data_IF_330972516786
#
_entry.id   IF_330972516786
#
_cell.length_a   1.000
_cell.length_b   1.000
_cell.length_c   1.000
_cell.angle_alpha   90.00
_cell.angle_beta   90.00
_cell.angle_gamma   90.00
#
_symmetry.space_group_name_H-M   'P 1'
#
loop_
_entity.id
_entity.type
_entity.pdbx_description
1 polymer ?
#
# COMPACT_ATOMS: atom_id res chain seq x y z
N UNK A 1 6.41 10.86 9.16
CA UNK A 1 7.04 9.48 8.50
C UNK A 1 5.53 9.52 8.02
N UNK A 2 5.99 9.15 6.40
CA UNK A 2 5.27 8.75 5.64
C UNK A 2 3.89 7.59 5.64
N UNK A 3 2.97 7.66 5.88
CA UNK A 3 1.84 6.56 5.94
C UNK A 3 2.34 5.39 4.73
N UNK A 4 1.96 4.30 4.90
CA UNK A 4 1.47 3.08 3.97
C UNK A 4 0.06 3.41 3.70
N UNK A 5 0.11 3.49 2.39
CA UNK A 5 -1.38 3.58 1.96
C UNK A 5 -1.70 2.35 1.92
N UNK A 6 -3.21 2.20 2.21
CA UNK A 6 -3.69 0.71 2.05
C UNK A 6 -3.80 -0.01 0.87
N UNK A 7 -2.79 -1.31 0.14
CA UNK A 7 -4.28 -1.99 -0.86
C UNK A 7 -5.67 -2.19 -0.75
N UNK A 8 -6.41 -1.21 -1.04
CA UNK A 8 -8.02 -1.34 -1.34
C UNK A 8 -8.15 -2.26 -2.07
N UNK A 9 -9.14 -3.01 -1.97
CA UNK A 9 -10.12 -4.07 -2.81
C UNK A 9 -11.36 -4.33 -2.88
N UNK A 10 -11.76 -4.70 -3.75
CA UNK A 10 -13.44 -5.67 -3.48
C UNK A 10 -13.25 -6.71 -3.82
N UNK A 11 -13.87 -7.67 -3.11
CA UNK A 11 -14.33 -9.03 -3.53
C UNK A 11 -15.89 -9.24 -4.25
N UNK A 12 -15.49 -9.88 -5.38
CA UNK A 12 -16.15 -9.98 -6.49
C UNK A 12 -17.17 -11.39 -6.77
N UNK A 13 -17.86 -11.87 -6.37
CA UNK A 13 -18.64 -13.09 -6.63
C UNK A 13 -19.36 -13.18 -8.26
N UNK A 14 -18.56 -13.48 -9.10
CA UNK A 14 -18.48 -13.39 -10.71
C UNK A 14 -17.72 -12.99 -11.83
N UNK A 15 -18.07 -13.10 -12.69
CA UNK A 15 -16.64 -12.58 -14.25
C UNK A 15 -16.46 -10.88 -13.54
N UNK A 16 -15.71 -10.75 -13.50
CA UNK A 16 -14.54 -9.56 -13.21
C UNK A 16 -14.88 -8.20 -13.97
N UNK A 17 -14.69 -9.08 -15.01
CA UNK A 17 -14.77 -7.69 -16.28
C UNK A 17 -16.24 -6.95 -16.68
N UNK A 18 -17.51 -7.95 -16.30
CA UNK A 18 -18.74 -7.84 -16.24
C UNK A 18 -19.02 -6.57 -15.01
N UNK A 19 -18.17 -7.01 -13.63
CA UNK A 19 -18.69 -6.04 -12.79
C UNK A 19 -17.79 -4.38 -13.15
N UNK A 20 -16.56 -4.51 -13.58
CA UNK A 20 -15.32 -3.67 -14.19
C UNK A 20 -16.69 -2.59 -15.27
N UNK A 21 -17.27 -3.18 -16.03
CA UNK A 21 -17.77 -2.44 -17.04
C UNK A 21 -19.42 -2.18 -16.19
N UNK A 22 -20.08 -3.07 -15.98
CA UNK A 22 -21.45 -2.20 -14.87
C UNK A 22 -21.15 -1.14 -14.20
N UNK A 23 -19.96 -1.22 -13.27
CA UNK A 23 -19.37 0.40 -12.47
C UNK A 23 -18.95 0.99 -13.45
N UNK A 24 -18.32 0.78 -14.41
CA UNK A 24 -18.31 2.21 -15.21
C UNK A 24 -19.41 2.62 -16.23
N UNK A 25 -20.61 1.75 -16.41
CA UNK A 25 -21.55 2.52 -16.62
C UNK A 25 -22.36 2.95 -15.67
N UNK A 26 -22.23 2.73 -14.72
CA UNK A 26 -22.91 3.50 -13.41
C UNK A 26 -22.16 4.90 -13.19
N UNK A 27 -20.82 4.78 -13.06
CA UNK A 27 -20.05 6.39 -13.17
C UNK A 27 -20.50 7.04 -14.14
N UNK A 28 -20.27 6.74 -15.41
CA UNK A 28 -20.80 7.09 -16.53
C UNK A 28 -22.24 7.97 -16.33
N UNK A 29 -22.92 7.07 -16.24
CA UNK A 29 -24.67 7.83 -16.17
C UNK A 29 -24.33 8.71 -15.06
N UNK A 30 -23.47 8.68 -14.17
CA UNK A 30 -23.77 9.80 -12.62
C UNK A 30 -22.99 11.47 -13.19
N UNK A 31 -22.67 11.24 -14.70
CA UNK A 31 -21.96 12.42 -15.32
C UNK A 31 -20.96 13.29 -14.60
N UNK A 32 -20.89 12.56 -13.09
CA UNK A 32 -19.38 13.21 -11.88
C UNK A 32 -17.76 13.11 -12.49
N UNK A 33 -18.00 11.93 -13.28
CA UNK A 33 -16.48 11.30 -13.97
C UNK A 33 -16.45 11.55 -14.84
N UNK A 34 -15.34 11.44 -15.39
CA UNK A 34 -15.01 11.14 -16.75
C UNK A 34 -14.40 9.84 -16.64
N UNK A 35 -15.01 8.88 -17.63
CA UNK A 35 -14.88 7.41 -17.62
C UNK A 35 -13.83 6.53 -18.92
N UNK A 36 -13.00 5.78 -18.44
CA UNK A 36 -12.30 5.39 -19.20
C UNK A 36 -12.31 4.10 -18.83
N UNK A 37 -12.09 2.49 -19.76
CA UNK A 37 -11.85 1.37 -19.72
C UNK A 37 -10.65 0.86 -20.76
N UNK A 38 -9.60 0.48 -20.37
CA UNK A 38 -8.66 -0.43 -21.11
C UNK A 38 -8.90 -1.83 -21.04
N UNK A 39 -8.85 -2.60 -21.58
CA UNK A 39 -9.02 -3.94 -21.37
C UNK A 39 -7.47 -4.61 -22.26
N UNK A 40 -7.11 -5.49 -22.13
CA UNK A 40 -5.91 -5.89 -22.23
C UNK A 40 -4.63 -4.64 -21.83
N UNK A 41 -4.86 -4.30 -20.82
CA UNK A 41 -3.69 -2.53 -20.58
C UNK A 41 -2.50 -3.39 -20.66
N UNK A 42 -1.84 -2.50 -21.69
CA UNK A 42 0.12 -2.85 -21.86
C UNK A 42 0.18 -4.25 -22.83
N UNK A 43 -1.22 -4.67 -23.72
CA UNK A 43 -0.78 -6.07 -24.00
C UNK A 43 -0.89 -7.17 -23.12
N UNK A 44 -1.28 -6.84 -22.09
CA UNK A 44 -1.68 -8.31 -20.93
C UNK A 44 -2.85 -8.96 -21.19
N UNK A 45 -3.04 -9.91 -21.54
CA UNK A 45 -4.21 -10.45 -21.31
C UNK A 45 -5.17 -10.24 -19.90
N UNK A 46 -5.93 -10.23 -19.60
CA UNK A 46 -6.59 -10.44 -18.46
C UNK A 46 -6.36 -9.03 -17.31
N UNK A 47 -5.98 -8.07 -17.80
CA UNK A 47 -5.38 -6.95 -17.25
C UNK A 47 -6.08 -5.85 -17.62
N UNK A 48 -7.23 -5.29 -16.92
CA UNK A 48 -8.13 -4.28 -17.42
C UNK A 48 -7.88 -3.32 -16.31
N UNK A 49 -8.43 -2.17 -16.77
CA UNK A 49 -8.63 -0.85 -15.82
C UNK A 49 -9.74 -0.06 -16.06
N UNK A 50 -10.62 0.18 -15.13
CA UNK A 50 -11.17 1.35 -15.43
C UNK A 50 -11.37 2.83 -14.78
N UNK A 51 -10.85 3.79 -15.32
CA UNK A 51 -10.74 5.14 -14.69
C UNK A 51 -11.58 5.48 -14.58
N UNK A 52 -11.70 6.50 -13.69
CA UNK A 52 -13.16 7.26 -12.99
C UNK A 52 -11.89 8.83 -12.57
N UNK A 53 -12.18 9.78 -13.05
CA UNK A 53 -11.92 11.08 -12.97
C UNK A 53 -13.03 11.56 -12.76
N UNK A 54 -13.00 12.48 -11.32
CA UNK A 54 -13.93 13.47 -11.00
C UNK A 54 -13.57 14.74 -11.84
N UNK A 55 -14.79 15.25 -12.43
CA UNK A 55 -15.04 16.31 -13.53
C UNK A 55 -14.52 17.55 -12.47
N UNK A 56 -14.77 17.90 -10.91
CA UNK A 56 -14.77 18.74 -10.60
C UNK A 56 -14.12 17.96 -8.75
N UNK A 57 -13.05 18.26 -8.82
CA UNK A 57 -12.71 18.27 -6.99
C UNK A 57 -12.63 19.45 -6.42
N UNK A 58 -13.16 19.75 -5.52
CA UNK A 58 -12.69 21.06 -4.57
C UNK A 58 -11.38 21.17 -4.04
N UNK A 59 -11.00 19.66 -3.30
CA UNK A 59 -9.68 19.89 -1.97
C UNK A 59 -8.61 19.30 -2.72
N UNK A 60 -8.72 18.02 -4.09
CA UNK A 60 -7.30 17.76 -4.50
C UNK A 60 -7.47 18.35 -6.02
N UNK A 61 -5.88 18.45 -6.74
CA UNK A 61 -5.75 18.71 -8.25
C UNK A 61 -5.79 17.08 -8.90
N UNK A 62 -7.34 16.84 -9.51
CA UNK A 62 -7.15 15.90 -10.77
C UNK A 62 -7.26 14.37 -9.90
N UNK A 63 -8.71 14.22 -8.93
CA UNK A 63 -8.82 13.66 -8.07
C UNK A 63 -9.52 12.68 -9.35
N UNK A 64 -9.09 11.17 -8.80
CA UNK A 64 -9.67 10.25 -9.52
C UNK A 64 -9.53 9.07 -8.97
N UNK A 65 -10.06 7.57 -9.41
CA UNK A 65 -9.71 6.27 -8.82
C UNK A 65 -9.75 5.22 -10.09
N UNK A 66 -8.93 4.38 -9.62
CA UNK A 66 -9.23 3.40 -10.84
C UNK A 66 -9.57 2.02 -9.72
N UNK A 67 -9.64 1.33 -11.20
CA UNK A 67 -11.00 -0.03 -10.66
C UNK A 67 -9.36 -1.14 -12.03
N UNK A 68 -9.08 -1.82 -11.07
CA UNK A 68 -7.42 -2.64 -11.61
C UNK A 68 -7.79 -4.53 -11.31
N UNK A 69 -8.13 -4.78 -12.53
CA UNK A 69 -8.22 -6.21 -12.46
C UNK A 69 -6.57 -6.90 -12.89
N UNK A 70 -6.35 -7.44 -12.14
CA UNK A 70 -4.93 -8.55 -12.70
C UNK A 70 -5.00 -9.94 -13.09
N UNK A 71 -3.52 -10.03 -14.02
CA UNK A 71 -4.46 -11.37 -14.64
C UNK A 71 -4.23 -12.46 -14.25
N UNK A 72 -3.98 -12.39 -12.96
CA UNK A 72 -4.02 -14.07 -11.97
C UNK A 72 -5.39 -13.75 -11.23
N UNK A 73 -5.86 -12.51 -11.16
CA UNK A 73 -7.13 -12.41 -10.20
C UNK A 73 -8.18 -12.70 -10.71
N UNK A 74 -8.67 -14.12 -9.63
CA UNK A 74 -10.02 -14.31 -10.38
C UNK A 74 -10.83 -13.96 -9.29
N UNK A 75 -10.90 -13.38 -8.43
CA UNK A 75 -11.99 -12.88 -7.26
C UNK A 75 -11.77 -11.36 -7.12
N UNK A 76 -10.64 -10.93 -7.47
CA UNK A 76 -10.17 -9.49 -6.56
C UNK A 76 -10.14 -8.37 -7.85
N UNK A 77 -10.80 -7.17 -7.47
CA UNK A 77 -10.31 -5.96 -8.25
C UNK A 77 -9.75 -4.69 -7.26
N UNK A 78 -8.63 -4.96 -7.47
CA UNK A 78 -7.72 -3.52 -6.80
C UNK A 78 -8.04 -1.95 -6.76
N UNK A 79 -8.48 -1.20 -6.47
CA UNK A 79 -8.91 0.08 -5.67
C UNK A 79 -7.86 0.62 -5.59
N UNK A 80 -7.38 1.67 -6.73
CA UNK A 80 -6.39 3.19 -6.30
C UNK A 80 -6.94 4.35 -5.88
N UNK A 81 -6.79 4.68 -5.93
CA UNK A 81 -7.07 6.67 -5.72
C UNK A 81 -5.84 7.48 -6.04
N UNK A 82 -6.00 8.37 -7.42
CA UNK A 82 -4.98 9.24 -7.99
C UNK A 82 -5.27 10.62 -7.79
N UNK A 83 -4.15 11.61 -7.41
CA UNK A 83 -4.69 12.87 -8.07
C UNK A 83 -3.05 13.03 -8.30
N UNK A 84 -3.38 14.39 -8.96
CA UNK A 84 -2.09 15.03 -9.75
C UNK A 84 -1.50 15.80 -8.39
N UNK A 85 -2.37 16.13 -7.13
CA UNK A 85 -1.60 17.06 -5.81
C UNK A 85 -2.89 16.60 -4.97
N UNK A 86 -2.23 16.24 -3.95
CA UNK A 86 -2.77 16.11 -2.70
C UNK A 86 -3.01 17.35 -2.00
N UNK A 87 -4.01 17.69 -1.17
CA UNK A 87 -4.05 18.72 -0.35
C UNK A 87 -4.63 18.25 0.95
N UNK A 88 -4.55 18.85 2.09
CA UNK A 88 -2.83 19.92 2.48
C UNK A 88 -1.73 19.18 1.97
N UNK A 89 -1.68 17.71 2.45
CA UNK A 89 -0.08 16.71 2.24
C UNK A 89 0.05 16.08 1.29
N UNK A 90 0.80 16.29 0.09
CA UNK A 90 1.13 15.07 -0.71
C UNK A 90 2.11 15.00 -0.28
N UNK A 91 2.85 13.49 -0.20
CA UNK A 91 1.72 12.66 -0.54
C UNK A 91 0.48 12.26 1.03
N UNK A 92 -0.69 11.73 0.48
CA UNK A 92 -1.97 11.49 1.65
C UNK A 92 -1.85 10.66 3.06
N UNK A 93 -2.38 11.33 3.70
CA UNK A 93 -2.08 9.93 4.99
C UNK A 93 -3.47 9.18 4.61
N UNK A 94 -2.97 7.83 5.60
CA UNK A 94 -3.96 7.05 5.78
C UNK A 94 -5.18 7.09 5.32
N UNK A 95 -5.81 8.35 6.48
CA UNK A 95 -6.90 8.17 6.58
C UNK A 95 -7.53 8.86 5.27
N UNK A 96 -7.12 10.39 4.75
CA UNK A 96 -7.46 10.79 3.86
C UNK A 96 -7.07 10.30 2.81
N UNK A 97 -6.44 9.27 2.01
CA UNK A 97 -6.78 8.37 1.40
C UNK A 97 -8.12 7.12 1.04
N UNK A 98 -8.07 6.70 2.44
CA UNK A 98 -9.22 5.58 2.87
C UNK A 98 -10.55 6.46 2.73
N UNK A 99 -10.60 7.53 3.16
CA UNK A 99 -12.10 8.83 2.83
C UNK A 99 -12.14 9.53 1.72
N UNK A 100 -11.12 9.71 0.86
CA UNK A 100 -11.65 9.79 -0.56
C UNK A 100 -12.06 8.29 -1.71
N UNK A 101 -11.20 7.35 -1.25
CA UNK A 101 -11.19 6.23 -1.49
C UNK A 101 -13.05 5.72 -1.69
N UNK A 102 -13.44 5.79 -0.21
CA UNK A 102 -15.25 5.85 0.24
C UNK A 102 -15.97 6.86 -0.72
N UNK A 103 -15.45 7.82 -0.79
CA UNK A 103 -16.45 9.27 -1.48
C UNK A 103 -16.21 8.40 -2.78
N UNK A 104 -15.17 8.38 -3.61
CA UNK A 104 -15.14 7.92 -4.95
C UNK A 104 -16.37 7.04 -5.27
N UNK A 105 -16.02 5.59 -4.87
CA UNK A 105 -16.40 4.44 -5.15
C UNK A 105 -17.50 3.83 -4.32
N UNK A 106 -17.55 4.19 -3.24
CA UNK A 106 -19.24 4.02 -2.50
C UNK A 106 -20.40 3.95 -2.73
N UNK A 107 -20.30 5.56 -3.04
CA UNK A 107 -21.76 5.50 -4.17
C UNK A 107 -21.76 4.55 -5.63
N UNK A 108 -20.77 4.70 -6.21
CA UNK A 108 -20.86 3.63 -7.00
C UNK A 108 -21.15 1.98 -6.69
N UNK A 109 -20.75 1.39 -5.86
CA UNK A 109 -20.73 0.55 -5.34
C UNK A 109 -22.40 0.04 -4.63
N UNK A 110 -22.55 1.11 -3.79
CA UNK A 110 -23.54 0.91 -3.28
C UNK A 110 -25.10 1.04 -4.66
N UNK A 111 -24.67 1.87 -5.72
CA UNK A 111 -25.78 1.83 -6.73
C UNK A 111 -25.86 0.39 -7.34
N UNK A 112 -24.50 -0.46 -7.46
CA UNK A 112 -23.84 -0.81 -8.21
C UNK A 112 -25.23 -2.78 -7.79
N UNK A 113 -24.53 -2.47 -5.97
CA UNK A 113 -25.06 -3.79 -5.41
C UNK A 113 -26.70 -3.44 -5.25
N UNK A 114 -27.43 -2.21 -5.65
CA UNK A 114 -28.98 -2.08 -5.30
C UNK A 114 -29.42 -2.64 -6.82
N UNK A 115 -28.95 -2.72 -7.93
CA UNK A 115 -29.46 -3.17 -8.73
C UNK A 115 -28.74 -4.83 -8.99
N UNK A 116 -27.53 -5.37 -9.06
CA UNK A 116 -27.72 -6.23 -9.09
C UNK A 116 -27.92 -7.51 -7.55
N UNK A 117 -28.75 -6.83 -7.09
CA UNK A 117 -29.12 -7.82 -5.68
C UNK A 117 -27.86 -8.45 -4.51
N UNK A 118 -26.71 -7.25 -4.94
CA UNK A 118 -25.29 -8.26 -4.02
C UNK A 118 -24.95 -7.58 -2.88
N UNK A 119 -23.52 -7.86 -2.27
CA UNK A 119 -23.18 -7.08 -1.44
C UNK A 119 -21.86 -6.96 -0.89
N UNK A 120 -21.13 -6.28 -2.32
CA UNK A 120 -19.79 -6.08 -2.54
C UNK A 120 -19.38 -4.70 -1.75
N UNK A 121 -18.12 -4.52 -0.81
CA UNK A 121 -17.66 -3.60 -0.19
C UNK A 121 -15.96 -3.54 -0.48
N UNK A 122 -15.91 -2.21 -0.50
CA UNK A 122 -13.99 -1.71 -0.18
C UNK A 122 -13.49 -2.53 1.64
N UNK A 123 -12.64 -4.01 0.81
CA UNK A 123 -11.70 -3.76 1.76
C UNK A 123 -10.75 -3.23 2.12
N UNK A 124 -10.22 -2.36 2.98
CA UNK A 124 -9.45 -1.60 3.52
C UNK A 124 -8.34 -2.47 4.56
N UNK A 125 -7.16 -2.62 4.45
CA UNK A 125 -6.80 -3.40 5.61
C UNK A 125 -6.07 -2.41 7.14
N UNK A 126 -6.39 -2.38 8.05
CA UNK A 126 -6.17 -1.28 9.19
C UNK A 126 -4.50 -1.25 8.86
N UNK A 127 -4.66 0.17 9.71
CA UNK A 127 -3.55 0.77 9.64
C UNK A 127 -1.92 0.12 10.09
N UNK A 128 -2.40 -0.71 11.62
CA UNK A 128 -1.74 -1.65 12.14
C UNK A 128 -0.97 -2.67 11.60
N UNK A 129 -2.19 -3.39 10.21
CA UNK A 129 -1.60 -4.25 9.49
C UNK A 129 -0.74 -4.02 8.76
N UNK A 130 -0.64 -2.66 8.15
CA UNK A 130 0.34 -2.17 7.12
C UNK A 130 1.84 -1.89 7.54
N UNK A 131 1.89 -2.25 9.05
CA UNK A 131 2.98 -2.09 9.87
C UNK A 131 4.12 -3.56 9.32
N UNK A 132 5.16 -3.04 9.07
CA UNK A 132 6.57 -4.41 9.19
C UNK A 132 6.38 -5.13 10.37
N UNK A 133 6.64 -6.43 10.17
CA UNK A 133 6.46 -7.16 11.71
C UNK A 133 7.64 -7.85 11.78
N UNK A 134 8.53 -8.25 12.42
CA UNK A 134 9.55 -9.21 12.67
C UNK A 134 9.10 -10.39 12.95
N UNK A 135 9.58 -11.92 12.53
CA UNK A 135 9.04 -12.84 13.42
C UNK A 135 9.23 -12.83 14.46
N UNK A 136 9.08 -14.03 15.80
CA UNK A 136 9.49 -13.77 17.07
C UNK A 136 10.90 -13.88 17.65
N UNK A 137 11.63 -14.29 16.71
CA UNK A 137 13.01 -14.16 17.32
C UNK A 137 14.23 -13.17 16.54
N UNK A 138 13.47 -12.88 15.48
CA UNK A 138 14.33 -11.95 14.63
C UNK A 138 13.65 -10.57 15.77
N UNK A 139 12.69 -10.41 16.05
CA UNK A 139 12.38 -9.41 16.80
C UNK A 139 12.95 -8.76 18.39
N UNK A 140 12.85 -10.21 18.81
CA UNK A 140 14.04 -10.31 20.31
C UNK A 140 15.42 -9.35 20.02
N UNK A 141 16.03 -10.14 18.69
CA UNK A 141 17.53 -9.80 18.25
C UNK A 141 17.02 -8.07 18.10
N UNK A 142 16.45 -8.20 17.50
CA UNK A 142 16.24 -6.43 16.95
C UNK A 142 16.08 -5.30 18.45
N UNK A 143 15.09 -6.33 19.10
CA UNK A 143 15.01 -5.20 20.30
C UNK A 143 16.12 -5.32 21.13
N UNK A 144 17.23 -6.07 21.48
CA UNK A 144 18.45 -6.25 22.07
C UNK A 144 19.11 -5.10 21.46
N UNK A 145 19.66 -4.73 20.20
CA UNK A 145 19.97 -4.13 19.27
C UNK A 145 19.37 -2.94 19.61
N UNK A 146 18.12 -2.43 19.54
CA UNK A 146 17.69 -1.04 19.53
C UNK A 146 17.51 -0.56 21.06
N UNK A 147 17.15 -1.36 21.86
CA UNK A 147 17.57 -1.07 23.63
C UNK A 147 18.33 -0.20 23.85
N UNK A 148 20.03 -0.80 23.54
CA UNK A 148 20.94 -0.82 24.15
C UNK A 148 21.93 0.49 23.18
N UNK A 149 21.24 0.56 21.71
CA UNK A 149 21.96 1.57 20.52
C UNK A 149 21.88 3.00 20.77
N UNK A 150 22.95 3.68 20.76
CA UNK A 150 22.70 5.11 20.90
C UNK A 150 21.89 5.43 19.49
N UNK A 151 21.08 6.16 19.71
CA UNK A 151 19.89 6.28 18.64
C UNK A 151 20.56 7.70 17.30
N UNK A 152 21.57 7.96 17.89
CA UNK A 152 22.35 9.38 17.29
C UNK A 152 23.75 8.85 16.03
N UNK A 153 24.23 7.95 17.05
CA UNK A 153 25.68 7.31 15.96
C UNK A 153 25.71 6.13 17.17
N UNK A 154 25.47 5.07 16.00
CA UNK A 154 26.30 3.90 16.77
C UNK A 154 27.27 3.66 17.08
N UNK A 155 27.60 3.18 18.18
CA UNK A 155 28.94 2.81 18.97
C UNK A 155 29.70 1.52 18.23
N UNK A 156 30.57 1.30 17.93
CA UNK A 156 31.04 -0.36 17.73
C UNK A 156 30.15 -1.44 18.06
N UNK A 157 30.22 -1.41 19.60
CA UNK A 157 28.74 -2.40 20.50
C UNK A 157 27.73 -2.62 19.62
N UNK A 158 27.01 -1.38 19.57
CA UNK A 158 26.06 -1.24 19.21
C UNK A 158 25.89 -1.87 17.42
N UNK A 159 27.10 -1.93 16.41
CA UNK A 159 27.27 -2.17 15.29
C UNK A 159 27.31 -3.80 15.15
N UNK A 160 27.76 -4.12 16.08
CA UNK A 160 28.15 -5.49 16.89
C UNK A 160 26.57 -6.21 16.88
N UNK A 161 25.60 -5.79 17.86
CA UNK A 161 24.20 -6.20 18.15
C UNK A 161 23.90 -6.39 16.90
N UNK A 162 23.95 -5.09 16.07
CA UNK A 162 23.14 -4.75 14.30
C UNK A 162 23.61 -6.15 13.31
N UNK A 163 24.67 -6.30 13.21
CA UNK A 163 25.29 -7.58 12.78
C UNK A 163 24.57 -8.73 13.46
N UNK A 164 24.85 -9.39 14.64
CA UNK A 164 24.27 -10.32 15.26
C UNK A 164 22.44 -10.52 14.99
N UNK A 165 21.49 -9.31 15.11
CA UNK A 165 20.71 -9.39 14.61
C UNK A 165 20.50 -9.43 13.21
N UNK A 166 21.13 -8.99 11.99
CA UNK A 166 21.10 -9.55 10.95
C UNK A 166 21.39 -10.89 10.82
N UNK A 167 22.57 -11.33 11.03
CA UNK A 167 23.05 -13.20 11.18
C UNK A 167 22.24 -13.86 11.43
N UNK A 168 21.62 -13.67 12.69
CA UNK A 168 20.86 -14.81 13.31
C UNK A 168 19.60 -14.27 13.45
N UNK A 169 19.06 -13.54 12.12
CA UNK A 169 17.57 -13.73 11.78
C UNK A 169 17.47 -14.42 10.74
N UNK A 170 16.05 -15.68 11.28
CA UNK A 170 15.02 -16.35 10.61
C UNK A 170 14.35 -16.00 9.77
N UNK A 171 14.57 -14.85 8.89
CA UNK A 171 13.57 -14.08 8.01
C UNK A 171 13.26 -14.93 6.96
N UNK A 172 12.88 -15.59 6.47
CA UNK A 172 12.35 -16.08 4.77
C UNK A 172 12.98 -15.34 4.32
N UNK A 173 12.97 -13.94 3.86
CA UNK A 173 12.94 -12.86 2.98
C UNK A 173 13.43 -11.57 3.78
N UNK A 174 14.66 -11.06 3.07
CA UNK A 174 14.60 -9.52 3.73
C UNK A 174 13.38 -8.58 4.13
N UNK A 175 13.36 -7.88 4.94
CA UNK A 175 12.13 -6.54 4.95
C UNK A 175 12.95 -5.77 3.84
N UNK A 176 12.14 -5.14 3.26
CA UNK A 176 12.37 -3.80 2.76
C UNK A 176 13.14 -2.91 3.13
N UNK A 177 14.12 -2.52 2.47
CA UNK A 177 14.89 -1.26 2.85
C UNK A 177 14.06 -0.03 3.82
N UNK A 178 12.80 0.24 3.52
CA UNK A 178 12.00 1.26 3.73
C UNK A 178 11.40 0.57 5.07
N UNK A 179 11.04 -0.81 5.27
CA UNK A 179 10.25 -0.83 6.15
C UNK A 179 11.03 -1.09 7.49
N UNK A 180 12.54 -1.54 7.12
CA UNK A 180 13.71 -1.39 8.19
C UNK A 180 13.91 -0.32 8.58
N UNK A 181 13.91 0.58 7.79
CA UNK A 181 14.27 2.49 8.10
C UNK A 181 13.02 2.71 9.22
N UNK A 182 11.46 2.04 8.74
CA UNK A 182 10.45 2.60 9.64
C UNK A 182 10.35 1.50 10.91
N UNK A 183 10.75 0.86 10.95
CA UNK A 183 11.14 -0.12 12.32
C UNK A 183 12.30 0.60 13.09
N UNK A 184 12.89 1.16 12.75
CA UNK A 184 14.38 1.89 13.34
C UNK A 184 13.71 3.11 14.10
N UNK A 185 13.16 3.95 12.95
CA UNK A 185 11.97 5.16 13.37
C UNK A 185 11.67 5.08 14.65
N UNK A 186 10.50 3.32 14.53
CA UNK A 186 9.69 3.68 15.82
C UNK A 186 10.45 3.46 17.15
N UNK A 187 11.64 3.04 16.78
CA UNK A 187 12.32 2.65 17.92
C UNK A 187 13.77 4.08 18.89
N UNK A 188 13.01 5.18 18.05
CA UNK A 188 13.06 6.15 18.20
C UNK A 188 14.43 6.86 17.63
N UNK A 189 14.96 6.28 16.25
CA UNK A 189 16.19 6.68 15.51
C UNK A 189 15.63 8.06 15.01
N UNK A 190 16.88 8.65 14.15
CA UNK A 190 15.99 9.83 13.37
C UNK A 190 15.83 9.32 12.28
N UNK A 191 15.21 10.11 11.31
CA UNK A 191 14.99 9.62 10.10
C UNK A 191 16.11 9.17 8.87
N UNK A 192 16.94 10.38 8.98
CA UNK A 192 17.90 10.48 7.64
C UNK A 192 18.63 9.20 8.76
N UNK A 193 19.06 8.88 9.76
CA UNK A 193 20.09 7.64 10.20
C UNK A 193 19.31 6.51 10.23
N UNK A 194 17.99 6.72 10.05
CA UNK A 194 17.61 5.35 10.11
C UNK A 194 17.78 4.69 8.63
N UNK A 195 17.59 5.27 7.32
CA UNK A 195 17.75 5.09 6.15
C UNK A 195 19.36 4.84 5.92
N UNK A 196 20.28 5.40 6.34
CA UNK A 196 21.53 5.07 5.96
C UNK A 196 21.34 3.34 7.28
N UNK A 197 21.20 3.26 8.02
CA UNK A 197 21.40 1.83 8.90
C UNK A 197 20.53 0.73 8.36
N UNK A 198 19.29 1.18 7.62
CA UNK A 198 18.21 0.09 6.64
C UNK A 198 19.14 0.08 5.58
N UNK A 199 19.61 1.09 4.70
CA UNK A 199 20.89 0.77 3.46
C UNK A 199 21.99 -0.19 3.89
N UNK A 200 22.52 -0.25 4.87
CA UNK A 200 23.44 -1.62 5.44
C UNK A 200 22.58 -2.72 5.82
N UNK A 201 21.76 -2.35 6.53
CA UNK A 201 20.66 -3.79 6.67
C UNK A 201 20.34 -4.56 4.95
N UNK A 202 20.37 -3.87 3.69
CA UNK A 202 20.08 -4.40 2.58
C UNK A 202 21.17 -5.29 2.38
N UNK A 203 22.36 -4.41 2.02
CA UNK A 203 23.69 -5.08 2.07
C UNK A 203 23.89 -6.33 2.46
N UNK A 204 24.10 -6.24 4.03
CA UNK A 204 24.40 -7.23 4.83
C UNK A 204 23.48 -8.70 4.38
N UNK A 205 22.36 -8.28 3.83
CA UNK A 205 21.25 -9.46 3.33
C UNK A 205 21.85 -9.86 2.05
N UNK A 206 22.14 -8.79 1.06
CA UNK A 206 22.69 -9.41 -0.10
C UNK A 206 23.90 -10.24 -0.23
N UNK A 207 24.72 -9.95 0.70
CA UNK A 207 25.64 -10.92 1.30
C UNK A 207 25.89 -12.38 1.86
N UNK A 208 24.67 -12.16 2.58
CA UNK A 208 23.94 -13.14 3.42
C UNK A 208 23.64 -14.62 2.43
N UNK A 209 22.91 -13.88 1.34
CA UNK A 209 21.94 -14.80 0.20
C UNK A 209 22.99 -15.44 -0.29
N UNK A 210 24.24 -14.99 -0.35
CA UNK A 210 25.42 -15.01 -1.27
C UNK A 210 25.91 -16.83 -0.85
N UNK A 211 26.46 -16.73 0.38
CA UNK A 211 26.69 -18.14 1.51
C UNK A 211 25.74 -19.28 1.71
#
# INVERSE_FOLDING_TARGET
MRDYLPPIHINVSGPLSLFLEKIAAIADKSERFDVEIEHDAMGIDGFSVANFRLKKSKQHKGLGAQLIIQPDSKKEIAVEIRAERWSPQDPPTYEAYVKEAKALIGPLLSEYNRRAGTRHRLTVPAKEKLEPKLPPQSHKLFKRFTNLANKTALHPLDWKRFYEFVRNSRMRKPLAKEDMARLLRKEGFPEEYAREIADVYGHLWEFKQLV
#
